data_IF_820243751846
#
_entry.id   IF_820243751846
#
_cell.length_a   1.000
_cell.length_b   1.000
_cell.length_c   1.000
_cell.angle_alpha   90.00
_cell.angle_beta   90.00
_cell.angle_gamma   90.00
#
_symmetry.space_group_name_H-M   'P 1'
#
loop_
_entity.id
_entity.type
_entity.pdbx_description
1 polymer ?
#
# COMPACT_ATOMS: atom_id res chain seq x y z
N UNK A 1 37.73 -30.81 8.57
CA UNK A 1 37.47 -29.83 9.76
C UNK A 1 36.34 -28.84 9.52
N UNK A 2 35.06 -29.40 9.43
CA UNK A 2 33.77 -28.44 9.14
C UNK A 2 33.85 -27.26 10.43
N UNK A 3 33.79 -25.87 9.60
CA UNK A 3 33.35 -24.84 10.24
C UNK A 3 32.01 -24.80 10.68
N UNK A 4 31.75 -25.22 11.95
CA UNK A 4 30.58 -25.46 12.44
C UNK A 4 29.57 -23.63 12.36
N UNK A 5 28.72 -23.54 11.28
CA UNK A 5 28.14 -22.53 11.17
C UNK A 5 27.47 -21.94 12.34
N UNK A 6 28.13 -21.03 13.14
CA UNK A 6 27.49 -20.39 14.30
C UNK A 6 26.05 -19.98 14.28
N UNK A 7 24.58 -20.87 14.74
CA UNK A 7 23.59 -19.69 14.06
C UNK A 7 23.48 -19.28 15.13
N UNK A 8 23.83 -17.73 14.98
CA UNK A 8 23.33 -16.04 16.16
C UNK A 8 21.80 -15.92 16.07
N UNK A 9 21.44 -16.18 17.01
CA UNK A 9 20.10 -15.60 18.00
C UNK A 9 19.78 -14.25 16.36
N UNK A 10 18.73 -14.01 15.83
CA UNK A 10 18.24 -12.96 15.09
C UNK A 10 16.95 -12.58 15.67
N UNK A 11 16.56 -11.26 16.07
CA UNK A 11 15.61 -10.52 16.35
C UNK A 11 14.67 -10.54 15.03
N UNK A 12 13.47 -10.10 14.82
CA UNK A 12 12.14 -10.73 13.84
C UNK A 12 11.97 -9.29 13.92
N UNK A 13 11.24 -8.69 12.94
CA UNK A 13 10.63 -7.52 13.29
C UNK A 13 9.64 -7.36 12.00
N UNK A 14 8.39 -7.09 12.22
CA UNK A 14 7.13 -7.10 11.05
C UNK A 14 6.96 -5.02 10.80
N UNK A 15 7.29 -4.78 9.54
CA UNK A 15 7.33 -3.46 9.13
C UNK A 15 6.62 -3.03 8.22
N UNK A 16 5.19 -2.28 8.00
CA UNK A 16 3.88 -1.93 6.90
C UNK A 16 4.66 -0.40 6.26
N UNK A 17 4.42 -0.42 5.09
CA UNK A 17 4.58 0.24 3.80
C UNK A 17 3.03 0.22 3.72
N UNK A 18 2.48 1.35 4.58
CA UNK A 18 0.87 1.89 4.19
C UNK A 18 0.72 2.83 3.03
N UNK A 19 0.22 2.71 2.25
CA UNK A 19 0.03 3.34 1.14
C UNK A 19 -1.61 3.88 1.03
N UNK A 20 -1.68 5.36 0.98
CA UNK A 20 -3.12 5.89 0.30
C UNK A 20 -2.75 7.21 -0.46
N UNK A 21 -3.83 7.68 -1.28
CA UNK A 21 -3.74 8.58 -2.67
C UNK A 21 -4.45 9.57 -1.72
N UNK A 22 -3.70 10.92 -1.40
CA UNK A 22 -3.94 11.86 -0.61
C UNK A 22 -3.54 12.74 -1.73
N UNK A 23 -4.74 13.69 -1.75
CA UNK A 23 -4.48 15.11 -2.66
C UNK A 23 -3.63 14.81 -4.02
N UNK A 24 -4.79 13.72 -4.83
CA UNK A 24 -4.33 13.14 -6.35
C UNK A 24 -2.41 12.78 -5.89
N UNK A 25 -2.00 12.43 -4.80
CA UNK A 25 -0.12 12.29 -4.98
C UNK A 25 -0.43 10.64 -3.90
N UNK A 26 0.22 9.87 -4.35
CA UNK A 26 0.63 8.75 -3.51
C UNK A 26 1.94 9.02 -2.63
N UNK A 27 0.73 9.12 -1.14
CA UNK A 27 1.71 9.12 -0.10
C UNK A 27 1.81 7.80 1.05
N UNK A 28 2.94 7.32 2.09
CA UNK A 28 2.81 6.94 2.73
C UNK A 28 3.18 7.05 4.07
N UNK A 29 2.11 6.25 4.84
CA UNK A 29 2.09 6.79 6.46
C UNK A 29 3.59 6.19 7.12
N UNK A 30 4.20 7.84 7.86
CA UNK A 30 5.55 7.39 8.48
C UNK A 30 5.19 8.02 10.09
N UNK A 31 6.25 7.53 10.77
CA UNK A 31 6.17 8.17 12.05
C UNK A 31 7.35 8.31 12.90
N UNK A 32 7.51 9.43 13.75
CA UNK A 32 8.85 9.32 14.56
C UNK A 32 9.28 8.63 15.54
N UNK A 33 10.50 7.98 15.09
CA UNK A 33 10.90 6.93 16.45
C UNK A 33 11.33 8.15 17.48
N UNK A 34 10.48 7.41 18.66
CA UNK A 34 11.08 7.84 20.48
C UNK A 34 12.16 7.10 20.72
N UNK A 35 13.32 6.46 20.50
CA UNK A 35 14.04 5.44 20.72
C UNK A 35 15.61 5.09 19.58
N UNK A 36 16.65 5.60 20.58
CA UNK A 36 17.85 5.58 19.75
C UNK A 36 17.77 3.66 19.39
N UNK A 37 18.28 3.43 17.94
CA UNK A 37 19.34 4.27 16.90
C UNK A 37 18.46 5.08 15.92
N UNK A 38 18.61 6.51 15.78
CA UNK A 38 17.54 7.36 14.87
C UNK A 38 16.21 8.03 15.65
N UNK A 39 16.41 8.01 17.06
CA UNK A 39 15.75 8.81 17.62
C UNK A 39 15.14 10.25 16.91
N UNK A 40 13.84 10.66 16.92
CA UNK A 40 13.51 11.36 16.30
C UNK A 40 12.83 11.45 14.44
N UNK A 41 13.77 10.22 13.80
CA UNK A 41 13.86 10.14 12.76
C UNK A 41 12.87 9.45 12.14
N UNK A 42 11.81 9.87 10.83
CA UNK A 42 10.91 9.33 10.59
C UNK A 42 11.09 7.33 10.06
N UNK A 43 10.32 6.49 9.47
CA UNK A 43 10.28 5.42 10.22
C UNK A 43 8.97 4.94 9.63
N UNK A 44 9.09 3.51 8.89
CA UNK A 44 7.57 2.88 8.96
C UNK A 44 6.90 2.22 10.04
N UNK A 45 6.10 2.28 10.25
CA UNK A 45 5.11 2.10 11.26
C UNK A 45 5.81 0.17 11.51
N UNK A 46 5.74 -0.27 12.58
CA UNK A 46 5.90 -1.67 12.90
C UNK A 46 7.04 -1.85 14.19
N UNK A 47 7.44 -3.15 14.28
CA UNK A 47 8.57 -3.29 15.40
C UNK A 47 8.59 -5.29 15.45
N UNK A 48 8.56 -5.13 17.11
CA UNK A 48 9.35 -6.45 17.52
C UNK A 48 8.16 -7.84 16.96
N UNK A 49 8.09 -8.62 16.73
CA UNK A 49 7.43 -10.44 16.63
C UNK A 49 7.12 -10.63 17.71
N UNK A 50 6.19 -10.60 18.49
CA UNK A 50 5.81 -11.11 19.81
C UNK A 50 6.27 -12.61 19.92
N UNK A 51 6.44 -13.62 20.69
CA UNK A 51 6.71 -14.86 20.84
C UNK A 51 5.41 -15.94 20.01
N UNK A 52 3.87 -15.67 20.47
CA UNK A 52 2.60 -16.06 20.87
C UNK A 52 2.02 -15.10 19.56
N UNK A 53 2.48 -14.86 18.24
CA UNK A 53 1.72 -14.18 17.41
C UNK A 53 2.56 -14.25 15.64
N UNK A 54 1.47 -14.38 14.70
CA UNK A 54 2.02 -14.26 13.77
C UNK A 54 2.46 -13.14 12.94
N UNK A 55 3.69 -12.98 12.05
CA UNK A 55 3.81 -11.84 11.36
C UNK A 55 2.47 -10.95 10.95
N UNK A 56 1.64 -11.63 10.77
CA UNK A 56 -0.02 -10.54 9.82
C UNK A 56 -0.14 -10.14 11.36
N UNK A 57 -0.41 -10.88 12.51
CA UNK A 57 -0.70 -10.76 13.80
C UNK A 57 0.03 -9.45 14.38
N UNK A 58 1.18 -9.69 14.24
CA UNK A 58 2.14 -8.52 14.91
C UNK A 58 2.19 -6.65 13.90
N UNK A 59 1.90 -6.87 12.80
CA UNK A 59 1.62 -5.75 11.89
C UNK A 59 0.56 -5.33 12.37
N UNK A 60 -0.43 -5.90 12.44
CA UNK A 60 -2.11 -5.24 12.57
C UNK A 60 -2.06 -4.50 13.79
N UNK A 61 -1.22 -5.54 14.91
CA UNK A 61 -0.95 -5.05 16.12
C UNK A 61 -0.32 -3.48 16.19
N UNK A 62 0.71 -3.52 15.33
CA UNK A 62 1.71 -2.38 15.58
C UNK A 62 0.96 -0.90 14.99
N UNK A 63 0.15 -1.23 13.78
CA UNK A 63 -0.31 -0.46 12.77
C UNK A 63 -1.30 0.48 14.15
N UNK A 64 -2.58 -0.79 14.49
CA UNK A 64 -3.32 0.06 15.55
C UNK A 64 -2.88 0.50 17.07
N UNK A 65 -1.56 0.11 17.41
CA UNK A 65 -0.95 0.65 18.53
C UNK A 65 -0.41 1.78 18.16
N UNK A 66 0.09 2.04 16.95
CA UNK A 66 1.29 3.46 17.07
C UNK A 66 1.01 3.98 16.21
N UNK A 67 0.09 3.86 15.01
CA UNK A 67 -0.37 4.97 14.13
C UNK A 67 -2.08 4.97 13.67
N UNK A 68 -2.57 4.39 14.79
CA UNK A 68 -4.26 3.98 14.63
C UNK A 68 -5.08 3.90 13.66
N UNK A 69 -4.29 2.77 12.95
CA UNK A 69 -4.78 2.66 11.64
C UNK A 69 -5.00 1.01 11.59
N UNK A 70 -6.24 0.59 11.78
CA UNK A 70 -7.35 -0.51 12.08
C UNK A 70 -8.09 -1.01 10.88
N UNK A 71 -7.47 -0.64 9.71
CA UNK A 71 -8.78 -1.02 8.70
C UNK A 71 -7.53 -1.05 7.18
N UNK A 72 -7.43 -1.57 6.99
CA UNK A 72 -6.96 -2.12 5.51
C UNK A 72 -7.83 -2.55 4.36
N UNK A 73 -7.72 -1.90 3.65
CA UNK A 73 -8.20 -2.88 2.22
C UNK A 73 -7.72 -3.81 1.96
N UNK A 74 -6.39 -3.62 1.68
CA UNK A 74 -5.91 -4.86 1.50
C UNK A 74 -4.36 -5.19 2.00
N UNK A 75 -4.00 -6.22 2.89
CA UNK A 75 -2.54 -6.44 3.31
C UNK A 75 -2.14 -7.76 2.92
N UNK A 76 -0.55 -7.20 2.67
CA UNK A 76 0.10 -8.88 1.52
C UNK A 76 1.26 -8.77 2.12
N UNK A 77 2.15 -9.63 2.27
CA UNK A 77 4.01 -9.74 2.39
C UNK A 77 4.66 -9.23 1.28
N UNK A 78 5.42 -8.37 1.51
CA UNK A 78 6.14 -7.25 0.39
C UNK A 78 7.46 -8.37 0.43
N UNK A 79 8.20 -8.22 1.26
CA UNK A 79 9.81 -8.87 0.88
C UNK A 79 9.90 -9.11 2.64
N UNK A 80 11.06 -10.27 2.63
CA UNK A 80 12.35 -9.67 3.86
C UNK A 80 13.44 -9.78 3.56
N UNK A 81 13.70 -8.14 4.77
CA UNK A 81 14.81 -8.19 4.78
C UNK A 81 16.39 -8.69 5.70
N UNK A 82 17.29 -9.35 5.57
CA UNK A 82 18.38 -9.79 6.40
C UNK A 82 19.76 -9.50 6.37
N UNK A 83 20.01 -8.33 5.71
CA UNK A 83 21.06 -7.35 5.53
C UNK A 83 21.95 -7.55 6.98
N UNK A 84 22.87 -8.29 7.43
CA UNK A 84 23.40 -8.29 8.71
C UNK A 84 23.62 -6.74 9.18
N UNK A 85 23.63 -5.74 8.42
CA UNK A 85 24.11 -4.92 8.93
C UNK A 85 23.09 -3.65 8.80
N UNK A 86 22.31 -4.13 8.01
CA UNK A 86 20.73 -3.60 8.04
C UNK A 86 20.27 -2.59 9.59
N UNK A 87 20.23 -3.01 10.64
CA UNK A 87 20.36 -2.25 12.28
C UNK A 87 21.62 -2.84 12.71
N UNK A 88 22.05 -2.01 13.88
CA UNK A 88 23.18 -2.19 14.74
C UNK A 88 22.80 -4.15 15.59
N UNK A 89 21.63 -4.51 15.71
CA UNK A 89 21.73 -5.53 16.50
C UNK A 89 21.14 -6.73 15.19
N UNK A 90 21.54 -7.80 14.98
CA UNK A 90 20.80 -9.25 13.78
C UNK A 90 19.49 -8.95 14.28
N UNK A 91 19.11 -8.10 13.18
CA UNK A 91 17.30 -8.21 12.22
C UNK A 91 17.26 -8.41 11.56
N UNK A 92 16.14 -9.28 11.34
CA UNK A 92 15.01 -9.19 10.27
C UNK A 92 14.27 -9.00 10.17
N UNK A 93 14.31 -8.49 9.46
CA UNK A 93 12.74 -7.46 8.95
C UNK A 93 11.89 -8.35 7.47
N UNK A 94 10.23 -8.60 7.87
CA UNK A 94 9.51 -8.47 7.19
C UNK A 94 8.36 -7.55 7.22
N UNK A 95 8.49 -7.09 5.86
CA UNK A 95 8.00 -5.57 5.04
C UNK A 95 6.42 -6.25 4.52
N UNK A 96 5.32 -5.67 4.99
CA UNK A 96 4.24 -5.37 4.28
C UNK A 96 3.35 -4.39 3.76
N UNK A 97 2.57 -4.99 2.62
CA UNK A 97 2.24 -3.24 1.69
C UNK A 97 0.74 -3.14 2.54
N UNK A 98 0.38 -2.56 3.16
CA UNK A 98 -0.52 -2.26 3.33
C UNK A 98 -1.78 -0.74 2.46
N UNK A 99 -2.95 -1.11 2.12
CA UNK A 99 -3.43 -0.11 1.26
C UNK A 99 -4.21 0.32 1.75
N UNK A 100 -4.66 1.88 2.23
CA UNK A 100 -5.97 2.66 2.04
C UNK A 100 -6.31 3.48 1.62
N UNK A 101 -8.07 3.02 1.52
CA UNK A 101 -9.06 3.23 0.38
C UNK A 101 -8.88 5.17 0.78
N UNK A 102 -9.25 5.70 -0.37
CA UNK A 102 -9.33 7.45 -0.38
C UNK A 102 -10.01 8.02 0.11
N UNK A 103 -11.37 7.39 1.01
CA UNK A 103 -12.32 7.78 1.29
C UNK A 103 -12.32 7.65 3.35
N UNK A 104 -11.36 6.84 3.35
CA UNK A 104 -10.88 7.09 4.58
C UNK A 104 -9.74 7.75 4.94
N UNK A 105 -9.94 8.60 6.20
CA UNK A 105 -8.83 9.25 6.99
C UNK A 105 -8.76 8.75 8.32
N UNK A 106 -7.89 7.72 8.18
CA UNK A 106 -7.85 7.96 10.09
C UNK A 106 -7.38 8.84 10.66
N UNK A 107 -7.26 8.98 11.92
CA UNK A 107 -6.88 10.03 12.80
C UNK A 107 -5.66 9.22 13.18
N UNK A 108 -4.35 9.82 12.88
CA UNK A 108 -3.13 9.37 12.62
C UNK A 108 -2.42 10.46 14.24
N UNK A 109 -1.74 9.79 15.41
CA UNK A 109 -0.96 10.52 16.12
C UNK A 109 -0.23 12.02 15.75
N UNK A 110 0.29 12.37 16.49
CA UNK A 110 0.91 13.82 16.52
C UNK A 110 2.31 13.46 15.72
N UNK A 111 2.73 12.26 16.67
CA UNK A 111 4.12 11.99 15.70
C UNK A 111 3.69 11.01 14.54
N UNK A 112 2.75 11.18 13.80
CA UNK A 112 2.24 10.26 12.73
C UNK A 112 2.42 11.40 11.73
N UNK A 113 2.87 10.95 10.55
CA UNK A 113 2.26 11.61 9.03
C UNK A 113 2.01 11.10 8.00
N UNK A 114 1.40 11.64 7.03
CA UNK A 114 1.37 10.81 4.89
C UNK A 114 2.36 11.81 4.78
N UNK A 115 3.73 11.31 3.95
CA UNK A 115 4.57 11.62 3.70
C UNK A 115 4.65 10.98 1.96
N UNK A 116 4.53 12.31 1.09
CA UNK A 116 4.74 11.69 -0.70
C UNK A 116 5.90 10.94 -0.73
N UNK A 117 5.33 9.75 -1.53
CA UNK A 117 6.30 8.68 -2.27
C UNK A 117 7.37 9.11 -2.83
N UNK A 118 6.88 10.41 -3.99
CA UNK A 118 8.22 11.11 -4.44
C UNK A 118 8.81 11.77 -3.98
N UNK A 119 8.77 12.44 -2.49
CA UNK A 119 9.37 13.61 -1.91
C UNK A 119 9.98 12.97 -0.43
N UNK A 120 10.10 12.16 -0.07
CA UNK A 120 10.53 11.04 0.80
C UNK A 120 11.08 11.97 1.90
N UNK A 121 11.09 12.24 3.39
CA UNK A 121 11.95 12.40 4.03
C UNK A 121 13.67 11.39 4.25
N UNK A 122 14.27 12.15 5.05
CA UNK A 122 15.21 11.19 5.21
C UNK A 122 14.43 10.24 6.54
N UNK A 123 14.58 8.91 5.95
CA UNK A 123 14.30 7.62 7.22
C UNK A 123 15.45 6.89 7.58
N UNK A 124 15.15 6.18 8.75
CA UNK A 124 15.62 5.66 9.38
C UNK A 124 15.98 4.25 8.62
N UNK A 125 17.07 3.39 8.86
CA UNK A 125 17.24 2.36 8.48
C UNK A 125 17.56 2.49 7.14
N UNK A 126 16.97 1.20 6.63
CA UNK A 126 16.62 0.93 5.08
C UNK A 126 15.52 1.19 4.79
N UNK A 127 14.98 1.78 5.69
CA UNK A 127 13.30 1.84 5.30
C UNK A 127 12.81 2.77 3.77
N UNK A 128 13.56 3.71 3.62
CA UNK A 128 13.71 4.55 2.01
C UNK A 128 13.32 3.21 0.94
N UNK A 129 14.22 2.06 1.09
CA UNK A 129 14.49 1.43 -0.09
C UNK A 129 13.25 0.38 0.19
N UNK A 130 12.68 0.26 1.51
CA UNK A 130 11.34 -0.51 1.50
C UNK A 130 10.05 -0.14 1.26
N UNK A 131 9.78 1.36 1.46
CA UNK A 131 9.29 2.21 0.74
C UNK A 131 9.14 2.03 -0.81
N UNK A 132 10.24 2.01 -1.45
CA UNK A 132 9.68 2.07 -2.92
C UNK A 132 9.65 0.78 -3.66
N UNK A 133 9.78 -0.29 -2.69
CA UNK A 133 9.67 -1.79 -3.26
C UNK A 133 8.27 -2.05 -3.42
N UNK A 134 7.50 -0.96 -2.13
CA UNK A 134 6.09 -1.23 -2.01
C UNK A 134 5.29 -0.71 -2.83
N UNK A 135 5.57 0.72 -3.34
CA UNK A 135 5.41 1.58 -4.59
C UNK A 135 5.85 0.60 -5.82
N UNK A 136 6.81 0.03 -5.80
CA UNK A 136 6.79 -0.64 -7.32
C UNK A 136 6.07 -2.41 -7.23
N UNK A 137 5.96 -2.61 -6.07
CA UNK A 137 4.81 -3.75 -6.22
C UNK A 137 3.50 -3.06 -6.45
N UNK A 138 2.83 -2.23 -5.95
CA UNK A 138 1.90 -1.45 -6.10
C UNK A 138 1.43 -1.73 -7.89
N UNK A 139 2.30 -0.71 -8.51
CA UNK A 139 2.48 -0.48 -9.46
C UNK A 139 2.31 -1.82 -10.45
N UNK A 140 3.06 -2.60 -10.28
CA UNK A 140 2.85 -4.24 -11.16
C UNK A 140 1.56 -4.49 -10.68
N UNK A 141 1.20 -4.78 -9.48
CA UNK A 141 -0.37 -4.76 -9.28
C UNK A 141 -1.50 -4.10 -10.01
N UNK A 142 -1.32 -3.77 -10.28
CA UNK A 142 -2.49 -2.59 -10.92
C UNK A 142 -2.43 -2.94 -12.26
N UNK A 143 -1.31 -3.38 -12.77
CA UNK A 143 -1.61 -4.03 -14.08
C UNK A 143 -1.79 -5.09 -14.39
N UNK A 144 -2.20 -6.30 -13.35
CA UNK A 144 -2.58 -7.80 -13.69
C UNK A 144 -3.68 -7.86 -12.66
N UNK A 145 -4.02 -6.99 -11.25
CA UNK A 145 -4.94 -7.18 -10.54
C UNK A 145 -6.07 -6.48 -11.07
N UNK A 146 -7.17 -6.65 -9.59
CA UNK A 146 -7.79 -5.52 -9.65
C UNK A 146 -7.58 -4.92 -8.36
N UNK A 147 -6.45 -4.74 -7.47
CA UNK A 147 -5.93 -4.03 -6.40
C UNK A 147 -6.26 -2.62 -6.35
N UNK A 148 -6.59 -1.83 -7.65
CA UNK A 148 -7.23 -0.80 -7.52
C UNK A 148 -8.30 -0.57 -6.80
N UNK A 149 -8.97 -1.47 -5.87
CA UNK A 149 -10.32 -1.45 -5.24
C UNK A 149 -9.84 -0.84 -3.51
N UNK A 150 -8.39 -1.52 -3.20
CA UNK A 150 -7.97 -1.02 -2.02
C UNK A 150 -7.88 0.56 -1.54
N UNK A 151 -7.52 1.43 -2.82
CA UNK A 151 -7.22 2.73 -2.99
C UNK A 151 -8.76 3.94 -3.46
N UNK A 152 -9.16 3.21 -4.03
CA UNK A 152 -10.55 3.91 -4.62
C UNK A 152 -11.68 4.16 -3.30
N UNK A 153 -12.70 5.23 -3.56
CA UNK A 153 -13.61 4.80 -2.76
C UNK A 153 -14.45 4.06 -3.47
N UNK A 154 -15.69 3.21 -2.48
CA UNK A 154 -16.89 2.44 -2.76
C UNK A 154 -17.43 3.15 -4.16
N UNK A 155 -17.85 4.11 -4.79
CA UNK A 155 -18.09 4.54 -6.04
C UNK A 155 -17.49 5.61 -5.96
N UNK A 156 -17.62 5.72 -7.28
CA UNK A 156 -16.22 7.25 -7.84
C UNK A 156 -16.80 6.73 -9.44
N UNK A 157 -16.51 8.03 -10.19
CA UNK A 157 -16.38 8.36 -11.38
C UNK A 157 -15.17 7.94 -12.71
N UNK A 158 -15.22 7.75 -13.24
CA UNK A 158 -13.89 7.55 -14.18
C UNK A 158 -12.51 8.30 -14.24
N UNK A 159 -13.08 9.85 -13.75
CA UNK A 159 -12.09 11.05 -13.84
C UNK A 159 -11.84 10.76 -12.19
N UNK A 160 -12.22 10.28 -11.08
CA UNK A 160 -11.66 10.04 -9.95
C UNK A 160 -10.98 8.75 -9.68
N UNK A 161 -10.97 7.85 -10.47
CA UNK A 161 -10.89 6.84 -10.86
C UNK A 161 -9.25 6.53 -11.18
N UNK A 162 -9.24 7.64 -12.53
CA UNK A 162 -7.99 8.35 -13.14
C UNK A 162 -7.32 8.88 -12.36
N UNK A 163 -7.63 9.67 -10.84
CA UNK A 163 -6.82 10.59 -10.65
C UNK A 163 -5.90 9.45 -9.15
N UNK A 164 -6.62 8.40 -9.08
CA UNK A 164 -6.44 7.50 -7.85
C UNK A 164 -4.92 6.71 -8.97
N UNK A 165 -5.12 6.17 -10.29
CA UNK A 165 -4.08 5.39 -10.57
C UNK A 165 -3.04 6.26 -11.32
N UNK A 166 -3.66 7.58 -12.00
CA UNK A 166 -2.11 8.12 -11.96
C UNK A 166 -1.38 8.75 -10.94
N UNK A 167 -1.87 8.88 -9.63
CA UNK A 167 -1.12 9.05 -8.42
C UNK A 167 -0.31 7.71 -8.52
N UNK A 168 -0.76 6.39 -8.31
CA UNK A 168 -0.33 4.96 -7.81
C UNK A 168 0.38 4.74 -9.08
N UNK A 169 0.30 4.72 -9.74
CA UNK A 169 1.01 4.78 -11.29
C UNK A 169 2.46 5.61 -11.50
N UNK A 170 2.23 7.12 -10.89
CA UNK A 170 3.54 7.88 -11.23
C UNK A 170 3.56 8.17 -12.73
N UNK A 171 2.00 8.09 -13.38
CA UNK A 171 2.26 8.70 -14.81
C UNK A 171 0.71 9.01 -14.94
N UNK A 172 0.64 9.77 -16.18
CA UNK A 172 -0.95 10.04 -16.58
C UNK A 172 -1.30 9.13 -17.36
N UNK A 173 -2.64 8.72 -17.60
CA UNK A 173 -3.05 7.52 -17.89
C UNK A 173 -4.42 8.02 -18.49
N UNK A 174 -5.29 8.20 -19.78
CA UNK A 174 -5.88 8.33 -20.45
C UNK A 174 -7.89 7.88 -20.01
N UNK A 175 -8.03 8.75 -19.17
CA UNK A 175 -9.65 8.22 -18.75
C UNK A 175 -10.30 6.89 -19.84
N UNK A 176 -10.62 7.13 -20.93
CA UNK A 176 -10.94 6.42 -21.52
C UNK A 176 -10.93 5.04 -22.12
N UNK A 177 -9.11 5.29 -22.12
CA UNK A 177 -8.40 3.91 -22.28
C UNK A 177 -8.15 3.07 -20.22
N UNK A 178 -7.80 3.74 -19.42
CA UNK A 178 -8.60 3.66 -18.25
C UNK A 178 -9.74 2.46 -18.05
N UNK A 179 -11.39 3.21 -18.26
CA UNK A 179 -12.49 2.57 -18.33
C UNK A 179 -12.23 1.44 -19.32
N UNK A 180 -11.79 1.66 -21.02
CA UNK A 180 -11.90 0.50 -21.98
C UNK A 180 -11.47 -0.54 -21.35
N UNK A 181 -9.98 -0.55 -20.54
CA UNK A 181 -8.76 -1.48 -19.72
C UNK A 181 -9.79 -2.42 -18.94
N UNK A 182 -10.58 -1.59 -17.84
CA UNK A 182 -11.03 -2.36 -16.62
C UNK A 182 -12.49 -2.85 -16.82
N UNK A 183 -13.30 -2.10 -17.82
CA UNK A 183 -14.72 -3.33 -18.20
C UNK A 183 -13.81 -4.11 -18.85
N UNK A 184 -13.19 -4.33 -19.81
CA UNK A 184 -12.89 -5.33 -20.80
C UNK A 184 -12.71 -6.64 -19.67
N UNK A 185 -11.37 -6.35 -18.60
CA UNK A 185 -10.88 -7.05 -17.63
C UNK A 185 -12.02 -7.71 -16.73
N UNK A 186 -13.21 -7.33 -17.00
CA UNK A 186 -14.50 -6.92 -15.59
C UNK A 186 -14.34 -7.01 -14.33
N UNK A 187 -13.47 -5.85 -13.88
CA UNK A 187 -13.23 -5.49 -12.80
C UNK A 187 -13.80 -4.55 -12.40
N UNK A 188 -14.76 -3.81 -13.17
CA UNK A 188 -15.98 -2.38 -12.85
C UNK A 188 -17.15 -2.93 -13.20
N UNK A 189 -18.15 -2.37 -12.76
CA UNK A 189 -19.59 -2.41 -12.96
C UNK A 189 -19.87 -1.21 -13.61
N UNK A 190 -21.22 -0.26 -13.75
CA UNK A 190 -21.78 0.48 -13.19
C UNK A 190 -22.89 0.40 -12.67
N UNK A 191 -22.71 1.66 -11.37
CA UNK A 191 -24.42 1.71 -11.17
C UNK A 191 -25.50 2.64 -11.69
N UNK A 192 -26.68 2.19 -11.26
CA UNK A 192 -27.54 3.36 -11.52
C UNK A 192 -27.59 4.68 -11.32
N UNK A 193 -26.46 4.46 -10.52
CA UNK A 193 -26.24 6.63 -9.86
C UNK A 193 -25.31 7.06 -10.87
N UNK A 194 -25.36 8.18 -10.61
CA UNK A 194 -24.69 9.69 -11.50
C UNK A 194 -24.53 10.68 -10.47
N UNK A 195 -23.41 11.14 -10.90
CA UNK A 195 -23.30 12.37 -9.68
C UNK A 195 -23.23 13.87 -10.70
N UNK A 196 -23.94 14.24 -9.85
CA UNK A 196 -24.52 15.99 -10.40
C UNK A 196 -23.15 16.57 -11.12
N UNK A 197 -23.81 17.84 -12.20
CA UNK A 197 -22.19 18.11 -12.39
C UNK A 197 -21.98 19.37 -11.21
N UNK A 198 -20.59 19.69 -11.44
CA UNK A 198 -19.64 20.85 -10.51
C UNK A 198 -19.59 21.73 -11.03
N UNK A 199 -19.68 22.83 -10.55
CA UNK A 199 -19.61 24.29 -10.64
C UNK A 199 -19.88 24.78 -12.13
N UNK A 200 -19.01 23.91 -12.93
CA UNK A 200 -19.07 24.58 -13.98
C UNK A 200 -19.98 24.01 -15.07
N UNK A 201 -21.39 22.93 -14.83
CA UNK A 201 -22.12 22.62 -15.56
C UNK A 201 -21.71 21.60 -16.18
N UNK A 202 -22.51 21.06 -17.09
CA UNK A 202 -22.20 19.66 -17.92
C UNK A 202 -22.81 18.56 -17.83
N UNK A 203 -22.92 17.21 -18.15
CA UNK A 203 -23.62 16.36 -17.71
C UNK A 203 -23.13 15.49 -16.92
N UNK A 204 -24.52 14.62 -16.09
CA UNK A 204 -24.25 14.17 -15.16
C UNK A 204 -23.17 12.53 -15.13
N UNK A 205 -21.90 12.42 -14.65
CA UNK A 205 -21.09 11.54 -14.62
C UNK A 205 -21.50 10.20 -13.93
N UNK A 206 -21.51 9.22 -14.70
CA UNK A 206 -21.87 7.80 -14.39
C UNK A 206 -21.11 7.29 -13.29
N UNK A 207 -21.58 6.64 -12.25
CA UNK A 207 -20.76 6.02 -11.12
C UNK A 207 -20.49 4.29 -11.38
N UNK A 208 -19.19 3.91 -11.62
CA UNK A 208 -19.05 2.87 -11.26
C UNK A 208 -18.65 2.57 -10.18
N UNK A 209 -18.13 0.74 -9.69
CA UNK A 209 -17.36 0.30 -8.43
C UNK A 209 -16.72 -0.65 -8.94
N UNK A 210 -16.11 -1.18 -8.23
CA UNK A 210 -15.68 -2.32 -8.48
C UNK A 210 -16.70 -3.85 -8.17
N UNK A 211 -16.11 -4.56 -9.11
CA UNK A 211 -17.06 -6.14 -8.97
C UNK A 211 -16.94 -6.59 -6.94
N UNK A 212 -15.27 -6.44 -6.95
CA UNK A 212 -15.00 -7.59 -6.13
C UNK A 212 -14.05 -6.92 -5.16
N UNK A 213 -13.97 -7.32 -3.96
CA UNK A 213 -13.38 -6.26 -2.81
C UNK A 213 -12.16 -7.18 -2.24
N UNK A 214 -11.90 -8.86 -2.99
CA UNK A 214 -10.81 -9.29 -2.66
C UNK A 214 -9.88 -9.12 -3.78
N UNK A 215 -8.52 -9.24 -3.90
CA UNK A 215 -7.42 -9.66 -4.76
C UNK A 215 -7.75 -10.59 -5.74
N UNK A 216 -7.80 -9.87 -6.79
CA UNK A 216 -7.89 -11.03 -7.64
C UNK A 216 -6.92 -10.47 -8.92
N UNK A 217 -6.56 -11.75 -9.59
CA UNK A 217 -5.91 -11.63 -11.16
C UNK A 217 -6.81 -11.86 -12.17
N UNK A 218 -6.84 -10.49 -13.06
CA UNK A 218 -7.83 -10.39 -13.79
C UNK A 218 -7.22 -10.10 -15.44
N UNK A 219 -5.91 -10.15 -15.51
CA UNK A 219 -5.37 -10.08 -16.75
C UNK A 219 -5.02 -11.54 -17.08
N UNK A 220 -5.63 -12.45 -18.15
CA UNK A 220 -5.47 -13.32 -18.63
C UNK A 220 -4.19 -13.74 -19.17
N UNK A 221 -3.53 -12.96 -20.11
CA UNK A 221 -2.22 -12.97 -20.38
C UNK A 221 -0.97 -12.80 -19.36
N UNK A 222 -1.03 -12.31 -18.29
CA UNK A 222 -0.16 -12.19 -16.82
C UNK A 222 -0.56 -13.26 -16.27
N UNK A 223 -1.21 -14.43 -16.44
CA UNK A 223 -1.24 -15.45 -16.12
C UNK A 223 -1.39 -16.75 -17.06
N UNK A 224 -0.33 -17.84 -16.97
CA UNK A 224 -0.54 -19.06 -17.72
C UNK A 224 -1.80 -19.84 -17.13
N UNK A 225 -2.98 -19.40 -17.42
CA UNK A 225 -4.45 -20.51 -16.57
C UNK A 225 -4.08 -21.57 -17.88
N UNK A 226 -5.07 -22.88 -17.37
CA UNK A 226 -5.37 -23.70 -18.09
C UNK A 226 -6.46 -23.59 -19.20
N UNK A 227 -6.41 -23.50 -20.03
CA UNK A 227 -7.70 -23.21 -20.88
C UNK A 227 -9.08 -23.56 -20.31
N UNK A 228 -10.30 -22.90 -20.25
CA UNK A 228 -11.15 -23.37 -19.91
C UNK A 228 -12.07 -24.38 -20.63
#
# INVERSE_FOLDING_TARGET
>A
MGESSRSAPANHEALAVVLQVRDGRLQVLLWQRAREPFNGAWALPGGLLGVDETLEGSIRRHLAAKVDVRELAHLEQLETRSDPVRHPHRMIATAYLGLVPTHHDPAVPGDTSWHRVDALPELAFDHHAIVLAGRARLRAKLSYTNVGFALAPPRFTISELRTVYRAALGHDVSATNLQRVLLRRGVLEPTDESRAPGRAGGRPAALFRFKSQHLEVTDQFAVLRPPR
#
